data_IF_374525982216
#
_entry.id   IF_374525982216
#
_cell.length_a   1.000
_cell.length_b   1.000
_cell.length_c   1.000
_cell.angle_alpha   90.00
_cell.angle_beta   90.00
_cell.angle_gamma   90.00
#
_symmetry.space_group_name_H-M   'P 1'
#
loop_
_entity.id
_entity.type
_entity.pdbx_description
1 polymer ?
#
# COMPACT_ATOMS: atom_id res chain seq x y z
N UNK A 1 -58.08 -36.05 19.68
CA UNK A 1 -57.07 -36.60 19.48
C UNK A 1 -55.79 -35.99 18.33
N UNK A 2 -54.88 -35.42 19.37
CA UNK A 2 -53.36 -35.45 19.63
C UNK A 2 -52.75 -35.52 18.13
N UNK A 3 -51.65 -34.54 18.44
CA UNK A 3 -50.65 -33.95 18.03
C UNK A 3 -49.87 -34.39 16.64
N UNK A 4 -49.22 -33.57 16.05
CA UNK A 4 -48.05 -33.40 16.29
C UNK A 4 -47.63 -31.63 15.64
N UNK A 5 -46.59 -31.09 16.43
CA UNK A 5 -46.21 -29.81 16.12
C UNK A 5 -44.79 -29.90 15.09
N UNK A 6 -44.68 -29.25 13.93
CA UNK A 6 -43.45 -29.36 13.34
C UNK A 6 -42.81 -27.56 13.45
N UNK A 7 -42.27 -27.40 14.49
CA UNK A 7 -41.62 -25.71 14.30
C UNK A 7 -40.38 -25.67 13.12
N UNK A 8 -40.92 -25.14 12.19
CA UNK A 8 -39.63 -25.09 10.93
C UNK A 8 -38.76 -23.64 11.54
N UNK A 9 -38.18 -23.79 12.35
CA UNK A 9 -37.24 -22.50 12.34
C UNK A 9 -36.61 -22.18 10.93
N UNK A 10 -36.83 -21.70 10.00
CA UNK A 10 -36.21 -20.68 8.86
C UNK A 10 -35.24 -19.91 9.62
N UNK A 11 -33.95 -19.97 9.94
CA UNK A 11 -32.71 -19.04 10.04
C UNK A 11 -32.97 -18.07 9.10
N UNK A 12 -32.70 -16.77 10.01
CA UNK A 12 -32.57 -15.30 9.13
C UNK A 12 -31.18 -15.52 8.70
N UNK A 13 -31.10 -15.85 7.41
CA UNK A 13 -30.20 -15.51 6.73
C UNK A 13 -29.66 -13.73 6.47
N UNK A 14 -28.84 -13.68 7.00
CA UNK A 14 -28.61 -11.93 6.85
C UNK A 14 -27.76 -12.16 5.65
N UNK A 15 -28.64 -11.25 4.54
CA UNK A 15 -27.86 -10.69 3.44
C UNK A 15 -27.28 -9.28 3.84
N UNK A 16 -25.95 -10.23 4.48
CA UNK A 16 -25.09 -9.00 4.26
C UNK A 16 -24.76 -8.53 2.83
N UNK A 17 -25.50 -7.74 2.11
CA UNK A 17 -25.74 -7.32 1.22
C UNK A 17 -23.65 -6.00 1.07
N UNK A 18 -22.56 -7.10 0.40
CA UNK A 18 -21.31 -6.64 0.28
C UNK A 18 -22.00 -5.30 -0.40
N UNK A 19 -21.61 -4.03 0.82
CA UNK A 19 -21.62 -3.05 -0.30
C UNK A 19 -20.46 -3.17 -0.90
N UNK A 20 -20.29 -2.67 -1.95
CA UNK A 20 -19.16 -2.79 -2.50
C UNK A 20 -18.99 -1.25 -2.61
N UNK A 21 -18.04 -1.06 -1.55
CA UNK A 21 -17.28 0.20 -1.26
C UNK A 21 -16.42 0.11 -2.46
N UNK A 22 -16.33 1.11 -3.60
CA UNK A 22 -15.17 1.46 -4.19
C UNK A 22 -14.44 2.16 -3.65
N UNK A 23 -13.57 0.97 -2.96
CA UNK A 23 -11.86 1.39 -2.44
C UNK A 23 -11.33 2.28 -3.65
N UNK A 24 -11.73 3.95 -2.85
CA UNK A 24 -11.18 4.62 -3.31
C UNK A 24 -9.54 4.02 -2.24
N UNK A 25 -8.42 3.78 -2.80
CA UNK A 25 -7.74 2.33 -1.25
C UNK A 25 -7.92 3.07 -0.08
N UNK A 26 -7.94 3.06 0.40
CA UNK A 26 -7.90 3.36 1.85
C UNK A 26 -6.74 3.60 2.46
N UNK A 27 -5.56 2.56 1.58
CA UNK A 27 -3.97 2.47 1.91
C UNK A 27 -3.71 4.01 1.31
N UNK A 28 -3.97 4.29 -0.04
CA UNK A 28 -3.54 5.68 -0.52
C UNK A 28 -4.35 6.73 0.34
N UNK A 29 -5.14 7.01 0.57
CA UNK A 29 -5.54 7.97 1.32
C UNK A 29 -4.95 7.89 2.60
N UNK A 30 -4.72 6.98 3.36
CA UNK A 30 -3.51 7.33 4.48
C UNK A 30 -2.44 7.33 4.33
N UNK A 31 -1.76 7.03 3.54
CA UNK A 31 -0.55 7.63 3.16
C UNK A 31 0.14 8.50 2.55
N UNK A 32 -1.07 9.08 1.38
CA UNK A 32 -1.07 10.39 1.08
C UNK A 32 -1.33 11.63 2.54
N UNK A 33 -2.38 11.27 3.55
CA UNK A 33 -2.37 11.67 4.53
C UNK A 33 -1.40 11.86 6.00
N UNK A 34 -0.54 10.57 5.60
CA UNK A 34 0.56 10.90 6.49
C UNK A 34 1.94 11.42 5.70
N UNK A 35 2.27 11.98 4.66
CA UNK A 35 2.76 12.70 3.65
C UNK A 35 2.62 13.88 4.46
N UNK A 36 1.39 14.83 3.65
CA UNK A 36 0.58 15.93 3.62
C UNK A 36 1.22 16.17 5.18
N UNK A 37 0.83 15.44 6.01
CA UNK A 37 0.58 16.04 7.59
C UNK A 37 2.51 15.92 8.20
N UNK A 38 3.64 15.83 7.31
CA UNK A 38 4.90 15.57 7.18
C UNK A 38 5.31 16.93 6.54
N UNK A 39 4.24 17.35 6.04
CA UNK A 39 4.79 18.81 5.13
C UNK A 39 5.87 18.22 4.23
N UNK A 40 5.52 16.75 3.54
CA UNK A 40 5.88 16.18 2.01
C UNK A 40 4.98 16.87 1.12
N UNK A 41 6.00 17.63 0.12
CA UNK A 41 5.31 18.11 -1.09
C UNK A 41 5.11 16.54 -2.36
N UNK A 42 4.47 17.08 -2.78
CA UNK A 42 4.30 15.88 -3.82
C UNK A 42 3.08 15.88 -4.78
N UNK A 43 3.21 15.51 -6.30
CA UNK A 43 1.78 14.93 -7.26
C UNK A 43 1.57 14.03 -6.63
N UNK A 44 -0.31 13.36 -5.91
CA UNK A 44 -0.09 12.65 -5.12
C UNK A 44 -0.61 11.15 -6.02
N UNK A 45 -0.61 11.84 -7.41
CA UNK A 45 -0.63 10.45 -8.20
C UNK A 45 0.86 9.91 -8.27
N UNK A 46 1.74 10.50 -8.47
CA UNK A 46 3.56 10.50 -8.25
C UNK A 46 3.80 9.67 -7.01
N UNK A 47 3.06 9.86 -5.96
CA UNK A 47 3.79 10.05 -4.64
C UNK A 47 3.23 8.29 -4.36
N UNK A 48 2.34 8.26 -4.79
CA UNK A 48 1.84 6.83 -4.86
C UNK A 48 2.31 5.64 -5.59
N UNK A 49 2.09 6.44 -7.02
CA UNK A 49 3.40 5.26 -7.90
C UNK A 49 4.53 5.20 -7.53
N UNK A 50 5.00 5.74 -7.07
CA UNK A 50 6.68 5.71 -6.40
C UNK A 50 6.22 4.61 -5.16
N UNK A 51 5.40 5.02 -4.39
CA UNK A 51 5.68 3.96 -3.30
C UNK A 51 4.92 2.53 -3.52
N UNK A 52 4.45 2.16 -4.17
CA UNK A 52 3.73 1.10 -4.96
C UNK A 52 4.95 0.41 -5.79
N UNK A 53 5.76 1.14 -6.66
CA UNK A 53 7.25 0.73 -7.02
C UNK A 53 8.31 0.18 -5.83
N UNK A 54 8.05 0.84 -5.01
CA UNK A 54 8.83 0.89 -3.93
C UNK A 54 8.73 -0.59 -3.30
N UNK A 55 7.35 -1.17 -2.95
CA UNK A 55 6.95 -1.88 -2.42
C UNK A 55 7.28 -3.47 -3.72
N UNK A 56 6.74 -3.00 -4.70
CA UNK A 56 7.54 -4.41 -5.75
C UNK A 56 8.91 -4.29 -5.80
N UNK A 57 9.79 -3.58 -5.48
CA UNK A 57 10.92 -3.39 -5.83
C UNK A 57 11.85 -4.54 -4.58
N UNK A 58 11.07 -4.68 -3.80
CA UNK A 58 11.13 -5.02 -2.74
C UNK A 58 11.28 -7.01 -3.04
N UNK A 59 10.52 -7.34 -3.68
CA UNK A 59 10.51 -8.73 -4.46
C UNK A 59 11.68 -9.41 -5.85
N UNK A 60 12.73 -7.83 -6.09
CA UNK A 60 13.53 -7.89 -7.02
C UNK A 60 14.61 -8.55 -6.43
N UNK A 61 15.85 -9.47 -7.08
CA UNK A 61 16.96 -9.85 -6.59
C UNK A 61 18.04 -8.67 -6.45
N UNK A 62 18.55 -9.61 -5.33
CA UNK A 62 19.38 -8.20 -4.24
C UNK A 62 20.99 -8.62 -4.99
N UNK A 63 21.38 -9.59 -5.62
CA UNK A 63 22.60 -9.63 -6.46
C UNK A 63 22.62 -9.23 -7.78
N UNK A 64 23.56 -9.23 -7.90
CA UNK A 64 24.05 -8.49 -9.48
C UNK A 64 25.35 -9.39 -9.73
N UNK A 65 25.75 -9.40 -10.75
CA UNK A 65 27.05 -9.71 -10.97
C UNK A 65 27.82 -8.92 -11.85
N UNK A 66 29.24 -8.02 -11.73
CA UNK A 66 29.85 -7.44 -12.56
C UNK A 66 28.85 -6.01 -12.28
N UNK A 67 27.83 -5.66 -12.21
CA UNK A 67 26.65 -4.30 -11.58
C UNK A 67 26.27 -4.49 -10.69
N UNK A 68 25.50 -3.03 -10.15
CA UNK A 68 24.91 -3.02 -8.79
C UNK A 68 23.20 -4.04 -9.30
N UNK A 69 22.70 -4.77 -8.29
CA UNK A 69 21.60 -5.45 -8.63
C UNK A 69 20.00 -4.60 -9.09
N UNK A 70 19.74 -5.43 -9.21
CA UNK A 70 18.01 -4.86 -9.79
C UNK A 70 17.53 -4.52 -8.71
N UNK A 71 17.40 -4.68 -7.56
CA UNK A 71 16.76 -4.04 -6.32
C UNK A 71 17.90 -2.71 -6.26
N UNK A 72 18.89 -2.53 -6.03
CA UNK A 72 19.79 -1.29 -5.99
C UNK A 72 18.93 -0.30 -7.00
N UNK A 73 19.30 -0.51 -8.15
CA UNK A 73 18.81 -0.01 -9.37
C UNK A 73 17.86 0.68 -9.46
N UNK A 74 16.55 -0.15 -8.66
CA UNK A 74 15.13 0.40 -8.82
C UNK A 74 15.00 1.59 -7.60
N UNK A 75 15.59 1.15 -6.68
CA UNK A 75 16.20 2.22 -5.61
C UNK A 75 16.34 3.41 -6.02
N UNK A 76 17.85 2.98 -6.33
CA UNK A 76 18.54 4.30 -7.17
C UNK A 76 17.00 5.35 -8.23
N UNK A 77 16.84 4.92 -8.86
CA UNK A 77 15.81 5.62 -9.80
C UNK A 77 14.63 6.26 -8.74
N UNK A 78 14.32 5.27 -8.33
CA UNK A 78 13.07 6.35 -7.30
C UNK A 78 13.50 7.22 -6.17
N UNK A 79 14.13 7.05 -5.86
CA UNK A 79 14.86 8.04 -5.20
C UNK A 79 15.53 9.36 -6.20
N UNK A 80 16.02 9.37 -7.34
CA UNK A 80 16.55 10.62 -8.31
C UNK A 80 14.71 10.95 -8.89
N UNK A 81 14.06 10.23 -8.46
CA UNK A 81 12.36 10.68 -9.24
C UNK A 81 11.99 11.26 -7.84
N UNK A 82 12.46 11.27 -6.82
CA UNK A 82 11.23 11.83 -5.80
C UNK A 82 12.35 13.40 -5.36
N UNK A 83 13.70 13.43 -5.71
CA UNK A 83 14.96 14.24 -5.72
C UNK A 83 14.11 15.45 -7.35
N UNK A 84 13.96 14.76 -7.99
CA UNK A 84 13.56 15.97 -9.20
C UNK A 84 12.32 16.25 -8.93
N UNK A 85 11.54 15.91 -7.81
CA UNK A 85 10.46 16.88 -7.28
C UNK A 85 10.57 18.01 -6.67
N UNK A 86 12.20 17.88 -6.18
CA UNK A 86 12.32 18.89 -4.91
C UNK A 86 11.85 17.76 -3.50
N UNK A 87 12.14 16.63 -3.53
CA UNK A 87 12.16 16.05 -1.99
C UNK A 87 13.85 16.16 -1.52
N UNK A 88 13.88 16.75 -0.39
CA UNK A 88 15.04 16.04 0.35
C UNK A 88 15.40 14.67 0.87
N UNK A 89 16.74 13.84 0.63
CA UNK A 89 16.89 13.06 1.58
C UNK A 89 16.09 12.38 2.58
N UNK A 90 15.95 13.27 3.75
CA UNK A 90 15.19 12.95 4.80
C UNK A 90 14.14 12.80 4.56
N UNK A 91 13.00 13.27 3.96
CA UNK A 91 11.85 13.63 3.08
C UNK A 91 11.70 11.70 2.42
N UNK A 92 12.86 11.92 1.63
CA UNK A 92 12.65 9.95 0.65
C UNK A 92 12.90 8.94 1.32
N UNK A 93 13.43 8.99 2.96
CA UNK A 93 13.67 8.53 3.66
C UNK A 93 11.98 7.80 4.21
N UNK A 94 11.66 9.13 4.88
CA UNK A 94 10.55 9.23 5.49
C UNK A 94 9.48 8.34 4.36
N UNK A 95 9.27 8.75 3.25
CA UNK A 95 8.30 8.48 2.20
C UNK A 95 8.31 6.77 2.24
N UNK A 96 9.42 6.22 1.98
CA UNK A 96 9.79 4.86 1.74
C UNK A 96 9.49 4.05 3.03
N UNK A 97 9.57 4.55 4.18
CA UNK A 97 9.34 4.18 5.60
C UNK A 97 7.30 3.94 5.75
N UNK A 98 6.76 5.32 5.21
CA UNK A 98 5.42 5.30 5.31
C UNK A 98 4.93 3.94 4.17
N UNK A 99 5.38 4.17 2.76
CA UNK A 99 5.20 3.35 1.64
C UNK A 99 5.17 2.20 2.14
N UNK A 100 6.54 1.64 3.14
CA UNK A 100 5.91 0.14 3.34
C UNK A 100 5.57 -0.46 4.72
N UNK A 101 5.11 0.84 5.54
CA UNK A 101 4.08 0.32 6.20
C UNK A 101 2.53 0.59 5.30
N UNK A 102 2.15 1.22 4.60
CA UNK A 102 0.60 1.31 3.85
C UNK A 102 0.89 -0.22 2.98
N UNK A 103 1.78 -0.33 2.79
CA UNK A 103 1.85 -1.24 1.08
C UNK A 103 2.50 -2.85 0.86
N UNK A 104 3.60 -2.29 2.25
CA UNK A 104 4.22 -4.06 2.04
C UNK A 104 4.74 -4.16 3.74
N UNK A 105 3.93 -4.07 4.67
CA UNK A 105 4.33 -4.32 5.93
C UNK A 105 4.41 -5.61 6.64
N UNK A 106 4.86 -6.93 5.76
CA UNK A 106 5.28 -8.32 5.90
C UNK A 106 6.48 -8.13 5.50
N UNK A 107 6.79 -7.49 4.49
CA UNK A 107 8.38 -7.34 3.45
C UNK A 107 9.18 -6.87 3.80
N UNK A 108 8.99 -5.89 5.47
CA UNK A 108 10.35 -5.26 5.86
C UNK A 108 10.99 -5.89 7.20
N UNK A 109 10.61 -7.36 7.53
CA UNK A 109 10.69 -8.27 8.56
C UNK A 109 11.97 -8.74 8.33
#
# INVERSE_FOLDING_TARGET
>A
MMTKLAVAVFAASGLLLSVGVAYADSADDRFVAALSSQGIPGDRGVLISVAHQFCDAQSLPRVGIGMPSPYTMQLHNLRDQLFRQGLSQLQTDQLASDAAAAYCPDRLR
#
